data_IF_678031306919
#
_entry.id   IF_678031306919
#
_cell.length_a   1.000
_cell.length_b   1.000
_cell.length_c   1.000
_cell.angle_alpha   90.00
_cell.angle_beta   90.00
_cell.angle_gamma   90.00
#
_symmetry.space_group_name_H-M   'P 1'
#
loop_
_entity.id
_entity.type
_entity.pdbx_description
1 polymer ?
#
# COMPACT_ATOMS: atom_id res chain seq x y z
N UNK A 1 12.91 16.45 18.90
CA UNK A 1 12.19 15.06 19.36
C UNK A 1 12.63 13.72 19.56
N UNK A 2 12.67 12.87 20.21
CA UNK A 2 13.12 11.38 20.49
C UNK A 2 13.24 10.81 18.71
N UNK A 3 13.66 10.67 18.20
CA UNK A 3 13.62 9.39 17.39
C UNK A 3 12.17 8.08 17.51
N UNK A 4 11.93 7.89 18.42
CA UNK A 4 11.16 6.94 18.69
C UNK A 4 9.77 7.66 18.61
N UNK A 5 9.76 8.36 19.45
CA UNK A 5 8.47 9.45 19.24
C UNK A 5 8.01 10.13 18.00
N UNK A 6 8.90 10.32 17.06
CA UNK A 6 8.79 10.87 15.98
C UNK A 6 8.20 9.48 14.93
N UNK A 7 8.68 8.32 15.07
CA UNK A 7 8.56 7.32 14.40
C UNK A 7 6.82 7.02 14.89
N UNK A 8 7.07 7.02 16.18
CA UNK A 8 5.83 6.45 16.76
C UNK A 8 4.74 7.24 15.90
N UNK A 9 5.20 8.69 15.98
CA UNK A 9 3.80 9.67 15.78
C UNK A 9 3.78 9.71 14.07
N UNK A 10 4.16 8.83 13.20
CA UNK A 10 4.11 8.97 11.91
C UNK A 10 3.48 7.31 11.53
N UNK A 11 3.60 6.80 12.45
CA UNK A 11 2.84 5.01 12.29
C UNK A 11 1.32 5.20 12.96
N UNK A 12 1.06 6.20 14.02
CA UNK A 12 -0.13 6.55 14.37
C UNK A 12 -0.74 6.94 13.43
N UNK A 13 -0.55 8.26 12.89
CA UNK A 13 -0.86 8.70 11.79
C UNK A 13 -1.36 7.71 10.67
N UNK A 14 -0.36 6.88 10.14
CA UNK A 14 -0.42 5.75 9.28
C UNK A 14 -1.76 5.00 9.72
N UNK A 15 -1.68 4.25 10.87
CA UNK A 15 -2.88 3.52 11.25
C UNK A 15 -3.99 4.11 11.25
N UNK A 16 -4.30 5.75 11.84
CA UNK A 16 -5.44 6.31 11.74
C UNK A 16 -6.07 6.14 9.78
N UNK A 17 -5.25 7.23 9.02
CA UNK A 17 -5.41 6.48 7.73
C UNK A 17 -6.31 5.05 7.20
N UNK A 18 -5.39 3.82 7.86
CA UNK A 18 -5.69 2.37 7.51
C UNK A 18 -7.08 2.52 7.96
N UNK A 19 -7.64 3.08 9.42
CA UNK A 19 -8.84 2.14 9.79
C UNK A 19 -9.59 3.22 9.26
N UNK A 20 -9.83 4.40 8.58
CA UNK A 20 -10.35 5.23 8.04
C UNK A 20 -10.71 4.69 6.59
N UNK A 21 -9.65 4.50 5.78
CA UNK A 21 -9.99 4.27 4.39
C UNK A 21 -10.72 2.46 4.34
N UNK A 22 -10.26 2.01 5.18
CA UNK A 22 -10.97 0.46 5.25
C UNK A 22 -12.22 0.58 5.92
N UNK A 23 -12.60 1.24 6.63
CA UNK A 23 -14.22 1.84 6.66
C UNK A 23 -14.88 2.35 5.69
N UNK A 24 -13.96 3.40 4.50
CA UNK A 24 -15.04 3.89 3.99
C UNK A 24 -14.78 3.21 2.75
N UNK A 25 -13.97 2.24 2.41
CA UNK A 25 -13.78 1.26 0.59
C UNK A 25 -13.50 0.29 1.59
N UNK A 26 -14.64 -0.69 2.36
CA UNK A 26 -14.50 -2.35 2.29
C UNK A 26 -13.97 -2.68 1.11
N UNK A 27 -13.32 -4.09 1.36
CA UNK A 27 -12.97 -5.11 0.37
C UNK A 27 -15.21 -5.90 0.08
N UNK A 28 -14.74 -5.81 -1.25
CA UNK A 28 -16.17 -6.00 -1.33
C UNK A 28 -17.27 -7.41 -0.95
N UNK A 29 -15.72 -7.99 -0.62
CA UNK A 29 -16.02 -9.45 -0.18
C UNK A 29 -16.35 -9.68 1.52
N UNK A 30 -15.85 -8.13 1.99
CA UNK A 30 -16.11 -8.47 3.57
C UNK A 30 -17.69 -8.25 4.51
N UNK A 31 -18.21 -9.23 5.09
CA UNK A 31 -18.94 -8.63 6.07
C UNK A 31 -18.74 -7.86 7.41
N UNK A 32 -19.56 -7.74 7.53
CA UNK A 32 -19.45 -6.60 8.91
C UNK A 32 -18.86 -6.90 9.93
N UNK A 33 -18.69 -7.94 10.54
CA UNK A 33 -18.01 -8.96 11.45
C UNK A 33 -16.53 -8.97 11.23
N UNK A 34 -16.14 -9.31 9.71
CA UNK A 34 -14.62 -9.42 9.31
C UNK A 34 -14.30 -7.99 9.20
N UNK A 35 -14.91 -7.02 8.67
CA UNK A 35 -14.42 -5.59 8.70
C UNK A 35 -14.48 -4.80 10.17
N UNK A 36 -15.39 -5.17 11.29
CA UNK A 36 -14.74 -4.83 12.19
C UNK A 36 -13.41 -5.48 12.91
N UNK A 37 -13.80 -6.88 12.81
CA UNK A 37 -12.25 -7.09 13.36
C UNK A 37 -11.17 -6.92 12.65
N UNK A 38 -10.82 -6.45 11.45
CA UNK A 38 -9.62 -5.79 10.81
C UNK A 38 -9.84 -4.64 11.13
N UNK A 39 -11.13 -3.96 11.55
CA UNK A 39 -10.69 -2.40 12.08
C UNK A 39 -10.29 -2.01 13.44
N UNK A 40 -10.65 -2.64 14.47
CA UNK A 40 -10.25 -3.61 15.73
C UNK A 40 -8.54 -3.50 15.57
N UNK A 41 -8.03 -4.88 14.80
CA UNK A 41 -6.88 -5.13 14.79
C UNK A 41 -5.81 -3.64 14.51
N UNK A 42 -6.64 -2.97 13.70
CA UNK A 42 -5.77 -1.47 13.47
C UNK A 42 -5.62 -0.72 15.04
N UNK A 43 -7.28 -0.51 15.36
CA UNK A 43 -6.80 0.14 16.50
C UNK A 43 -6.51 -0.08 17.81
N UNK A 44 -6.02 -1.62 17.93
CA UNK A 44 -4.88 -2.44 18.59
C UNK A 44 -3.41 -2.45 18.46
N UNK A 45 -3.10 -2.28 17.62
CA UNK A 45 -1.69 -2.02 16.49
C UNK A 45 -1.37 -0.62 16.99
N UNK A 46 -2.45 0.42 16.65
CA UNK A 46 -2.13 1.76 17.09
C UNK A 46 -1.93 2.14 18.36
N UNK A 47 -2.62 1.39 19.42
CA UNK A 47 -2.26 1.53 20.60
C UNK A 47 -1.07 0.73 21.21
N UNK A 48 -0.60 -0.40 20.57
CA UNK A 48 0.73 -0.97 21.24
C UNK A 48 2.36 -0.13 20.65
N UNK A 49 1.79 1.15 19.80
CA UNK A 49 2.48 2.22 19.30
C UNK A 49 2.72 3.40 20.17
N UNK A 50 1.36 3.97 20.60
CA UNK A 50 0.93 4.74 21.69
C UNK A 50 1.32 4.55 22.65
N UNK A 51 1.13 3.13 23.38
CA UNK A 51 0.90 3.09 25.07
C UNK A 51 2.29 1.72 24.72
N UNK A 52 2.87 1.71 24.47
CA UNK A 52 4.01 0.49 24.56
C UNK A 52 3.88 0.02 26.11
N UNK A 53 4.10 -0.96 26.41
CA UNK A 53 4.82 -1.44 27.50
C UNK A 53 6.28 -1.03 28.01
N UNK A 54 6.87 -1.01 28.86
CA UNK A 54 8.02 -0.16 28.96
C UNK A 54 9.29 -1.35 28.36
N UNK A 55 8.85 -2.62 28.13
CA UNK A 55 10.31 -3.24 27.31
C UNK A 55 9.90 -3.61 25.88
N UNK A 56 8.93 -3.17 25.08
CA UNK A 56 8.33 -2.78 24.25
C UNK A 56 8.67 -1.00 23.54
N UNK A 57 8.76 -0.51 24.43
CA UNK A 57 9.06 1.16 23.98
C UNK A 57 10.49 1.22 23.24
N UNK A 58 10.70 0.77 22.49
CA UNK A 58 12.19 0.78 21.36
C UNK A 58 11.90 0.26 20.01
N UNK A 59 12.64 0.94 19.47
CA UNK A 59 12.71 0.55 17.95
C UNK A 59 12.24 -0.28 17.25
N UNK A 60 12.75 -1.25 17.38
CA UNK A 60 12.73 -2.64 17.32
C UNK A 60 11.16 -3.10 17.21
N UNK A 61 10.65 -3.02 18.55
CA UNK A 61 8.93 -3.43 18.93
C UNK A 61 8.66 -2.53 17.70
N UNK A 62 8.77 -1.20 17.70
CA UNK A 62 7.62 -0.28 17.02
C UNK A 62 8.24 -0.65 15.40
N UNK A 63 8.98 -1.22 14.83
CA UNK A 63 9.13 -1.97 13.53
C UNK A 63 8.04 -3.14 13.12
N UNK A 64 7.85 -4.06 14.14
CA UNK A 64 7.14 -4.76 14.36
C UNK A 64 5.88 -4.49 14.28
N UNK A 65 5.10 -3.42 14.54
CA UNK A 65 3.87 -2.76 14.37
C UNK A 65 3.63 -2.01 13.36
N UNK A 66 4.52 -1.98 12.91
CA UNK A 66 4.74 -0.80 11.37
C UNK A 66 4.53 -1.88 10.23
N UNK A 67 5.11 -2.88 10.80
CA UNK A 67 4.90 -3.91 9.81
C UNK A 67 3.54 -4.34 9.37
N UNK A 68 2.96 -4.72 11.00
CA UNK A 68 1.28 -5.24 10.55
C UNK A 68 0.77 -4.01 9.84
N UNK A 69 0.47 -2.62 10.43
CA UNK A 69 -0.03 -1.62 9.95
C UNK A 69 0.85 -1.91 8.21
N UNK A 70 1.37 -1.92 7.88
CA UNK A 70 1.88 -1.98 6.30
C UNK A 70 1.57 -2.64 5.45
N UNK A 71 1.26 -4.10 5.76
CA UNK A 71 1.46 -5.35 5.48
C UNK A 71 0.13 -5.85 4.32
N UNK A 72 -0.94 -5.04 5.06
CA UNK A 72 -1.72 -5.33 4.13
C UNK A 72 -2.35 -4.19 2.71
N UNK A 73 -1.54 -3.08 2.97
CA UNK A 73 -1.38 -2.30 2.08
C UNK A 73 -0.03 -2.21 0.96
N UNK A 74 0.75 -3.17 1.13
CA UNK A 74 1.76 -3.68 0.73
C UNK A 74 1.10 -4.52 -0.34
N UNK A 75 0.50 -5.61 0.40
CA UNK A 75 0.27 -7.00 -0.28
C UNK A 75 -1.16 -6.62 -1.09
N UNK A 76 -1.72 -6.09 -0.81
CA UNK A 76 -3.23 -6.11 -0.98
C UNK A 76 -3.71 -5.08 -2.47
N UNK A 77 -4.62 -4.91 -2.82
CA UNK A 77 -5.27 -4.02 -3.94
C UNK A 77 -6.50 -3.28 -3.98
N UNK A 78 -7.26 -2.71 -4.79
CA UNK A 78 -7.86 -2.30 -4.78
C UNK A 78 -8.35 -0.29 -4.21
N UNK A 79 -9.34 0.05 -4.07
CA UNK A 79 -9.76 1.13 -3.83
C UNK A 79 -9.22 2.07 -2.61
N UNK A 80 -8.99 0.71 -1.45
CA UNK A 80 -8.75 1.09 0.00
C UNK A 80 -7.09 1.42 0.09
N UNK A 81 -6.60 0.40 -0.44
CA UNK A 81 -4.93 0.51 -0.85
C UNK A 81 -4.39 1.65 -1.57
N UNK A 82 -5.39 2.22 -2.64
CA UNK A 82 -4.99 3.55 -3.44
C UNK A 82 -5.09 4.75 -2.51
N UNK A 83 -6.37 4.58 -1.90
CA UNK A 83 -6.63 5.86 -1.31
C UNK A 83 -5.91 5.76 0.25
N UNK A 84 -5.37 4.70 0.71
CA UNK A 84 -4.06 4.38 1.77
C UNK A 84 -2.72 5.23 1.39
N UNK A 85 -2.26 5.09 0.13
CA UNK A 85 -0.87 5.72 -0.18
C UNK A 85 -0.95 6.85 -1.07
N UNK A 86 -2.31 7.47 -1.41
CA UNK A 86 -2.85 8.28 -1.23
C UNK A 86 -2.22 9.54 -0.41
N UNK A 87 -3.10 8.88 0.57
CA UNK A 87 -3.20 9.33 2.18
C UNK A 87 -1.32 10.14 2.60
N UNK A 88 -0.97 8.46 2.56
CA UNK A 88 0.63 9.09 3.27
C UNK A 88 1.14 9.96 2.85
N UNK A 89 1.40 10.17 1.13
CA UNK A 89 1.67 11.05 0.56
C UNK A 89 0.83 12.98 0.54
N UNK A 90 0.01 12.74 0.75
CA UNK A 90 -0.52 13.83 1.45
C UNK A 90 -0.38 14.26 2.64
N UNK A 91 -0.31 13.55 3.39
CA UNK A 91 0.13 14.04 4.91
C UNK A 91 2.03 14.08 4.92
N UNK A 92 3.04 13.71 4.09
CA UNK A 92 3.82 13.87 3.69
C UNK A 92 5.00 12.72 5.06
N UNK A 93 3.69 11.33 5.23
CA UNK A 93 4.58 10.55 5.59
C UNK A 93 5.89 9.54 5.03
N UNK A 94 6.42 9.14 5.81
CA UNK A 94 8.07 8.58 5.10
C UNK A 94 8.00 6.93 5.06
N UNK A 95 6.53 6.79 4.52
CA UNK A 95 6.31 5.13 4.24
C UNK A 95 6.08 5.39 2.61
N UNK A 96 7.07 4.61 2.19
CA UNK A 96 6.79 4.45 0.56
C UNK A 96 6.12 3.00 -0.25
N UNK A 97 5.45 2.85 -0.92
CA UNK A 97 4.65 1.44 -1.51
C UNK A 97 5.58 1.34 -2.34
N UNK A 98 5.58 0.10 -2.26
CA UNK A 98 6.77 -1.01 -3.03
C UNK A 98 6.29 -0.94 -4.50
N UNK A 99 6.75 -1.24 -5.52
CA UNK A 99 6.55 -1.08 -7.07
C UNK A 99 6.84 -2.30 -7.31
N UNK A 100 5.74 -2.92 -7.03
CA UNK A 100 5.80 -4.59 -8.22
C UNK A 100 5.81 -4.72 -8.98
N UNK A 101 5.69 -3.79 -10.29
CA UNK A 101 6.14 -3.53 -11.55
C UNK A 101 7.36 -3.92 -12.05
N UNK A 102 8.40 -3.87 -10.96
CA UNK A 102 9.93 -4.16 -11.44
C UNK A 102 9.94 -5.39 -12.17
N UNK A 103 9.52 -6.67 -11.98
CA UNK A 103 9.01 -7.57 -12.48
C UNK A 103 9.06 -7.50 -13.86
N UNK A 104 7.82 -6.84 -14.18
CA UNK A 104 7.64 -6.93 -15.67
C UNK A 104 8.51 -5.53 -16.14
N UNK A 105 9.02 -4.87 -16.19
CA UNK A 105 10.00 -3.84 -16.10
C UNK A 105 11.15 -4.49 -16.72
N UNK A 106 11.45 -5.66 -16.22
CA UNK A 106 12.59 -6.08 -16.06
C UNK A 106 12.58 -6.72 -17.48
N UNK A 107 11.16 -7.76 -17.32
CA UNK A 107 11.41 -8.80 -18.22
C UNK A 107 11.13 -8.33 -20.06
N UNK A 108 10.61 -6.86 -19.94
CA UNK A 108 9.70 -6.63 -20.82
C UNK A 108 8.47 -7.25 -21.53
N UNK A 109 8.02 -7.73 -20.42
CA UNK A 109 6.64 -8.58 -21.28
C UNK A 109 5.31 -9.04 -20.19
N UNK A 110 4.51 -8.40 -20.25
CA UNK A 110 3.15 -8.94 -19.73
C UNK A 110 2.88 -10.45 -20.21
N UNK A 111 2.56 -11.13 -19.06
CA UNK A 111 2.48 -12.79 -18.52
C UNK A 111 1.16 -13.09 -19.13
N UNK A 112 -0.03 -12.07 -18.43
CA UNK A 112 -1.08 -13.00 -18.42
C UNK A 112 -2.23 -11.61 -18.20
N UNK A 113 -3.43 -11.86 -18.07
CA UNK A 113 -4.56 -10.80 -18.05
C UNK A 113 -4.42 -10.37 -16.52
N UNK A 114 -3.97 -10.91 -15.71
CA UNK A 114 -3.43 -9.89 -13.93
C UNK A 114 -2.46 -9.00 -13.62
N UNK A 115 -1.80 -9.41 -14.71
CA UNK A 115 -0.13 -8.33 -14.74
C UNK A 115 -1.37 -7.40 -15.78
N UNK A 116 -1.72 -7.86 -16.85
CA UNK A 116 -2.54 -6.59 -17.80
C UNK A 116 -3.32 -5.65 -16.68
N UNK A 117 -4.24 -6.24 -15.88
CA UNK A 117 -4.96 -5.42 -15.48
C UNK A 117 -4.79 -4.62 -14.08
N UNK A 118 -3.54 -5.15 -13.48
CA UNK A 118 -2.63 -4.94 -12.47
C UNK A 118 -2.16 -3.63 -12.57
N UNK A 119 -1.15 -3.44 -14.59
CA UNK A 119 -0.49 -2.29 -14.60
C UNK A 119 -1.26 -1.83 -15.43
N UNK A 120 -2.56 -1.98 -15.35
CA UNK A 120 -3.35 -0.84 -16.13
C UNK A 120 -4.30 -0.02 -14.86
N UNK A 121 -4.52 -0.94 -13.99
CA UNK A 121 -5.31 0.09 -12.74
C UNK A 121 -4.17 0.95 -11.83
N UNK A 122 -2.93 0.53 -12.11
CA UNK A 122 -1.73 1.36 -11.35
C UNK A 122 -0.52 2.02 -12.07
N UNK A 123 -0.55 2.08 -13.04
CA UNK A 123 0.26 2.80 -13.86
C UNK A 123 0.13 4.14 -13.28
N UNK A 124 -0.70 4.52 -13.68
CA UNK A 124 -0.62 6.53 -13.52
C UNK A 124 -0.37 6.71 -11.78
N UNK A 125 -1.47 5.93 -10.81
CA UNK A 125 -0.94 6.16 -9.52
C UNK A 125 0.75 6.15 -9.16
N UNK A 126 1.31 4.62 -9.52
CA UNK A 126 2.45 4.76 -9.45
C UNK A 126 3.65 6.04 -10.43
N UNK A 127 2.96 6.47 -11.43
CA UNK A 127 3.80 7.54 -12.00
C UNK A 127 3.84 8.88 -11.04
N UNK A 128 2.62 8.99 -10.28
CA UNK A 128 2.29 10.03 -9.54
C UNK A 128 3.18 10.25 -8.20
N UNK A 129 3.23 8.66 -7.81
CA UNK A 129 3.98 8.51 -6.71
C UNK A 129 5.51 7.74 -6.88
N UNK A 130 5.97 8.76 -8.02
CA UNK A 130 7.24 8.74 -8.20
C UNK A 130 8.14 6.85 -8.29
N UNK A 131 7.04 5.96 -8.59
CA UNK A 131 7.72 5.09 -8.12
C UNK A 131 7.97 3.88 -9.59
N UNK A 132 7.70 4.65 -10.87
CA UNK A 132 7.92 4.91 -12.03
C UNK A 132 8.04 6.02 -12.50
N UNK A 133 9.10 6.03 -13.74
CA UNK A 133 9.32 7.61 -14.59
C UNK A 133 8.74 7.51 -15.64
N UNK A 134 8.90 8.49 -16.64
CA UNK A 134 7.72 8.32 -17.60
C UNK A 134 8.43 8.03 -19.19
N UNK A 135 9.82 7.39 -19.35
CA UNK A 135 10.06 6.55 -20.02
C UNK A 135 9.79 4.85 -19.91
N UNK A 136 9.44 4.77 -18.28
CA UNK A 136 8.97 3.02 -17.50
C UNK A 136 7.30 3.22 -18.37
N UNK A 137 7.31 4.69 -18.07
CA UNK A 137 5.39 4.71 -18.85
C UNK A 137 4.91 4.31 -19.91
N UNK A 138 5.91 4.72 -20.71
CA UNK A 138 6.03 4.34 -22.45
C UNK A 138 6.50 3.22 -22.53
N UNK A 139 7.28 2.60 -22.01
CA UNK A 139 7.60 0.83 -22.45
C UNK A 139 6.26 0.42 -21.58
N UNK A 140 5.60 0.53 -20.09
CA UNK A 140 4.26 -0.15 -20.44
C UNK A 140 3.00 0.24 -20.79
N UNK A 141 3.03 1.33 -21.43
CA UNK A 141 2.02 1.07 -22.48
C UNK A 141 1.93 0.77 -23.65
N UNK A 142 3.36 0.67 -24.35
CA UNK A 142 4.02 0.03 -25.30
C UNK A 142 3.57 -2.00 -25.26
N UNK A 143 3.75 -2.64 -23.79
CA UNK A 143 3.52 -3.64 -23.71
C UNK A 143 2.01 -4.34 -23.56
N UNK A 144 1.33 -3.35 -22.59
CA UNK A 144 0.08 -3.28 -22.89
C UNK A 144 -0.48 -3.89 -24.16
N UNK A 145 -0.20 -2.58 -25.30
CA UNK A 145 -0.61 -2.95 -26.83
C UNK A 145 -1.01 -3.89 -27.42
N UNK A 146 0.74 -4.91 -26.90
CA UNK A 146 1.10 -5.95 -27.57
C UNK A 146 0.34 -7.21 -26.77
N UNK A 147 0.30 -6.77 -25.95
CA UNK A 147 -0.78 -8.02 -25.09
C UNK A 147 -1.98 -8.23 -25.56
N UNK A 148 -2.87 -6.61 -25.78
CA UNK A 148 -3.77 -6.48 -26.58
C UNK A 148 -3.93 -7.55 -28.05
N UNK A 149 -2.95 -7.35 -28.42
CA UNK A 149 -2.48 -7.78 -30.24
C UNK A 149 -2.61 -9.26 -30.19
N UNK A 150 -1.76 -9.53 -29.53
CA UNK A 150 -1.54 -10.89 -29.58
C UNK A 150 -2.86 -11.74 -28.89
N UNK A 151 -3.73 -11.28 -28.11
CA UNK A 151 -5.45 -12.19 -28.16
C UNK A 151 -6.26 -11.86 -29.05
N UNK A 152 -6.36 -10.83 -29.72
CA UNK A 152 -7.04 -10.77 -30.74
C UNK A 152 -6.51 -11.55 -32.42
N UNK A 153 -5.17 -12.02 -32.17
CA UNK A 153 -4.96 -13.54 -32.85
C UNK A 153 -5.30 -14.67 -32.40
#
# INVERSE_FOLDING_TARGET
MDKYRLESTNLLKAADIAVRVIKQYPPANWDTKTLNHVVNCYIEWKNDAENPQPQFANLTSLKFVMQRVLTMFHEGHGIFVEEFWKEIKNQNLPYKRENKMVKILKRKKINNIREYDFVVDVIVPYEQEGLINQDEVILLNTLLAEFETRKKK
#
